data_IF_185882923360
#
_entry.id   IF_185882923360
#
_cell.length_a   1.000
_cell.length_b   1.000
_cell.length_c   1.000
_cell.angle_alpha   90.00
_cell.angle_beta   90.00
_cell.angle_gamma   90.00
#
_symmetry.space_group_name_H-M   'P 1'
#
loop_
_entity.id
_entity.type
_entity.pdbx_description
1 polymer ?
#
# COMPACT_ATOMS: atom_id res chain seq x y z
N UNK A 1 18.22 -10.13 -18.20
CA UNK A 1 17.53 -8.97 -17.92
C UNK A 1 18.48 -8.99 -16.51
N UNK A 2 18.40 -8.20 -16.29
CA UNK A 2 18.69 -7.61 -14.29
C UNK A 2 16.93 -7.91 -13.99
N UNK A 3 17.34 -8.24 -12.41
CA UNK A 3 15.69 -7.94 -11.95
C UNK A 3 15.51 -6.64 -11.33
N UNK A 4 13.86 -6.50 -11.86
CA UNK A 4 13.60 -5.14 -10.70
C UNK A 4 14.22 -4.67 -9.61
N UNK A 5 14.25 -5.77 -8.53
CA UNK A 5 15.03 -5.32 -7.27
C UNK A 5 16.22 -5.34 -7.04
N UNK A 6 16.95 -6.06 -8.68
CA UNK A 6 18.65 -5.74 -8.46
C UNK A 6 18.95 -4.23 -8.90
N UNK A 7 18.22 -3.51 -9.59
CA UNK A 7 17.87 -1.81 -10.31
C UNK A 7 17.86 -1.21 -9.00
N UNK A 8 16.23 -1.24 -8.50
CA UNK A 8 16.25 -0.78 -6.95
C UNK A 8 17.43 -0.79 -5.81
N UNK A 9 17.77 -1.88 -5.53
CA UNK A 9 18.91 -1.98 -5.09
C UNK A 9 20.21 -1.59 -5.10
N UNK A 10 20.42 -1.58 -6.50
CA UNK A 10 21.88 -0.57 -7.02
C UNK A 10 21.44 1.16 -6.98
N UNK A 11 20.55 1.44 -7.31
CA UNK A 11 19.89 2.91 -7.26
C UNK A 11 19.84 3.42 -5.69
N UNK A 12 19.71 2.24 -4.89
CA UNK A 12 19.57 3.19 -2.85
C UNK A 12 21.33 2.62 -2.91
N UNK A 13 22.18 2.13 -3.37
CA UNK A 13 23.49 1.98 -3.20
C UNK A 13 24.58 3.43 -3.83
N UNK A 14 24.13 3.45 -4.97
CA UNK A 14 24.37 4.73 -5.79
C UNK A 14 24.10 6.54 -5.12
N UNK A 15 22.83 6.53 -4.42
CA UNK A 15 21.94 7.29 -4.19
C UNK A 15 22.82 7.98 -2.84
N UNK A 16 23.58 7.14 -2.02
CA UNK A 16 24.34 7.42 -0.72
C UNK A 16 25.64 8.34 -1.59
N UNK A 17 25.60 8.54 -2.58
CA UNK A 17 26.77 8.96 -3.35
C UNK A 17 26.63 10.03 -3.95
N UNK A 18 25.35 10.83 -3.30
CA UNK A 18 25.22 12.13 -4.05
C UNK A 18 25.21 13.11 -2.69
N UNK A 19 25.94 14.72 -3.48
CA UNK A 19 25.93 15.90 -2.42
C UNK A 19 24.16 16.28 -1.59
N UNK A 20 24.09 16.75 -1.21
CA UNK A 20 22.74 17.30 -0.19
C UNK A 20 21.66 17.74 -1.09
N UNK A 21 22.44 18.51 -2.30
CA UNK A 21 21.49 19.32 -3.33
C UNK A 21 20.83 18.54 -4.23
N UNK A 22 21.88 17.55 -4.80
CA UNK A 22 21.74 16.55 -5.82
C UNK A 22 20.86 15.49 -5.15
N UNK A 23 20.71 15.23 -3.55
CA UNK A 23 19.88 14.10 -3.10
C UNK A 23 18.97 14.55 -3.18
N UNK A 24 18.71 15.75 -2.67
CA UNK A 24 17.09 16.35 -2.68
C UNK A 24 16.11 16.42 -3.78
N UNK A 25 17.52 17.04 -4.97
CA UNK A 25 16.52 17.09 -6.22
C UNK A 25 16.07 15.71 -6.63
N UNK A 26 16.87 14.26 -6.46
CA UNK A 26 17.03 13.24 -7.22
C UNK A 26 16.06 12.07 -6.02
N UNK A 27 15.97 12.72 -5.13
CA UNK A 27 14.92 11.96 -4.16
C UNK A 27 13.45 12.71 -4.71
N UNK A 28 12.85 13.85 -4.77
CA UNK A 28 12.03 14.17 -5.55
C UNK A 28 11.56 13.30 -6.62
N UNK A 29 12.20 13.34 -7.50
CA UNK A 29 12.37 12.79 -8.89
C UNK A 29 11.81 11.73 -8.78
N UNK A 30 12.57 10.59 -7.80
CA UNK A 30 12.17 9.32 -7.66
C UNK A 30 10.84 9.24 -7.18
N UNK A 31 10.69 9.82 -6.48
CA UNK A 31 9.01 10.07 -5.31
C UNK A 31 7.85 9.98 -6.93
N UNK A 32 8.37 11.10 -7.25
CA UNK A 32 7.14 11.39 -8.63
C UNK A 32 6.93 10.71 -9.67
N UNK A 33 8.65 9.76 -9.94
CA UNK A 33 8.64 8.48 -11.42
C UNK A 33 7.56 7.22 -10.70
N UNK A 34 8.26 7.24 -9.51
CA UNK A 34 7.06 5.72 -9.07
C UNK A 34 5.78 6.60 -8.42
N UNK A 35 5.07 7.52 -8.35
CA UNK A 35 4.13 7.67 -7.66
C UNK A 35 3.49 7.57 -9.27
N UNK A 36 3.64 8.19 -10.35
CA UNK A 36 2.91 8.38 -11.24
C UNK A 36 3.16 7.31 -12.43
N UNK A 37 4.12 6.73 -12.31
CA UNK A 37 4.66 5.46 -13.24
C UNK A 37 4.00 4.54 -12.46
N UNK A 38 3.02 4.29 -11.78
CA UNK A 38 2.43 3.39 -10.81
C UNK A 38 1.59 1.98 -12.12
N UNK A 39 1.26 2.60 -12.92
CA UNK A 39 0.53 1.97 -13.78
C UNK A 39 1.35 1.70 -15.46
N UNK A 40 2.67 1.83 -15.33
CA UNK A 40 3.89 1.79 -16.29
C UNK A 40 4.28 0.42 -15.75
N UNK A 41 5.56 -0.04 -17.13
CA UNK A 41 6.26 -1.11 -16.86
C UNK A 41 7.38 -0.76 -15.80
N UNK A 42 7.22 -1.33 -14.32
CA UNK A 42 7.97 -0.61 -12.92
C UNK A 42 9.35 -1.27 -13.60
N UNK A 43 9.91 -2.20 -14.71
CA UNK A 43 11.11 -2.30 -14.93
C UNK A 43 11.91 -1.15 -15.63
N UNK A 44 11.24 -0.53 -16.62
CA UNK A 44 11.42 0.97 -17.31
C UNK A 44 11.41 1.57 -16.26
N UNK A 45 10.61 2.08 -15.45
CA UNK A 45 10.82 3.38 -14.75
C UNK A 45 11.76 3.03 -13.68
N UNK A 46 12.34 1.90 -13.20
CA UNK A 46 13.23 1.52 -12.28
C UNK A 46 14.84 1.84 -12.92
N UNK A 47 14.76 1.29 -14.74
CA UNK A 47 15.67 1.61 -15.46
C UNK A 47 16.54 3.11 -15.62
N UNK A 48 15.45 4.03 -16.12
CA UNK A 48 15.65 5.14 -16.09
C UNK A 48 15.99 6.19 -14.57
N UNK A 49 15.60 5.82 -14.06
CA UNK A 49 15.36 5.97 -12.55
C UNK A 49 16.99 6.17 -12.22
N UNK A 50 17.60 5.04 -12.59
CA UNK A 50 19.23 4.37 -12.11
C UNK A 50 20.09 5.25 -13.10
N UNK A 51 19.30 5.27 -14.65
CA UNK A 51 20.19 5.76 -15.52
C UNK A 51 20.35 7.34 -14.97
N UNK A 52 19.12 7.81 -14.82
CA UNK A 52 19.23 9.70 -14.26
C UNK A 52 20.01 9.91 -13.44
N UNK A 53 20.08 8.93 -12.21
CA UNK A 53 21.10 8.83 -11.01
C UNK A 53 22.92 8.61 -11.47
N UNK A 54 22.72 7.97 -12.44
CA UNK A 54 24.37 7.91 -13.12
C UNK A 54 24.56 9.35 -13.59
N UNK A 55 23.97 10.09 -14.06
CA UNK A 55 23.91 11.26 -15.21
C UNK A 55 24.30 12.32 -13.89
N UNK A 56 23.47 12.39 -12.62
CA UNK A 56 23.71 13.11 -11.51
C UNK A 56 25.25 12.97 -10.85
N UNK A 57 25.49 12.09 -11.32
CA UNK A 57 26.49 11.31 -10.59
C UNK A 57 27.79 11.83 -10.82
N UNK A 58 27.58 11.73 -12.42
CA UNK A 58 28.29 12.32 -13.74
C UNK A 58 28.43 13.91 -13.33
N UNK A 59 27.36 14.45 -13.42
CA UNK A 59 27.41 16.07 -13.45
C UNK A 59 27.93 16.85 -12.05
N UNK A 60 27.80 15.92 -11.16
CA UNK A 60 28.13 16.34 -9.59
C UNK A 60 29.92 16.26 -9.83
N UNK A 61 30.59 15.12 -10.42
CA UNK A 61 31.78 15.28 -10.60
C UNK A 61 32.28 16.26 -11.64
N UNK A 62 31.75 16.97 -12.35
CA UNK A 62 32.30 18.56 -12.56
C UNK A 62 31.58 19.61 -12.06
N UNK A 63 30.89 19.36 -11.00
CA UNK A 63 30.41 20.29 -9.72
C UNK A 63 29.64 21.16 -10.71
N UNK A 64 28.47 20.43 -11.21
CA UNK A 64 26.92 20.73 -11.89
C UNK A 64 26.20 20.44 -10.81
N UNK A 65 25.30 21.03 -10.70
CA UNK A 65 23.71 20.18 -9.72
C UNK A 65 22.97 19.71 -10.73
N UNK A 66 22.57 19.16 -10.51
CA UNK A 66 21.22 18.40 -11.23
C UNK A 66 19.97 19.20 -11.73
N UNK A 67 19.70 20.07 -11.10
CA UNK A 67 18.65 21.15 -11.55
C UNK A 67 19.77 21.98 -12.82
N UNK A 68 20.76 22.42 -12.48
CA UNK A 68 21.40 22.99 -14.18
C UNK A 68 21.72 22.11 -14.83
N UNK A 69 21.95 20.77 -15.19
CA UNK A 69 22.32 19.61 -15.49
C UNK A 69 21.22 19.57 -16.49
N UNK A 70 19.64 19.14 -15.87
CA UNK A 70 18.78 18.86 -16.61
C UNK A 70 18.20 20.04 -16.91
N UNK A 71 18.09 21.44 -16.59
CA UNK A 71 17.28 22.46 -17.19
C UNK A 71 15.93 22.72 -16.48
N UNK A 72 15.51 21.16 -15.16
CA UNK A 72 14.42 21.27 -15.35
C UNK A 72 14.31 20.92 -13.96
N UNK A 73 12.67 21.16 -13.04
CA UNK A 73 12.11 21.06 -12.27
C UNK A 73 12.01 19.12 -12.07
N UNK A 74 12.20 18.25 -10.82
CA UNK A 74 12.17 16.88 -10.75
C UNK A 74 10.40 16.75 -11.34
N UNK A 75 9.67 17.11 -11.02
CA UNK A 75 8.62 16.96 -11.42
C UNK A 75 8.45 16.85 -12.74
N UNK A 76 8.69 18.15 -13.42
CA UNK A 76 8.37 18.75 -14.92
C UNK A 76 8.76 17.24 -15.73
N UNK A 77 10.62 16.89 -15.24
CA UNK A 77 11.03 15.21 -15.82
C UNK A 77 10.94 14.41 -15.92
N UNK A 78 9.90 14.19 -14.31
CA UNK A 78 9.67 12.90 -14.01
C UNK A 78 7.98 12.90 -14.95
N UNK A 79 7.55 13.39 -15.30
CA UNK A 79 6.41 13.97 -16.12
C UNK A 79 6.34 13.44 -17.78
N UNK A 80 7.64 13.82 -18.14
CA UNK A 80 8.36 13.39 -19.63
C UNK A 80 8.38 11.79 -19.76
N UNK A 81 9.20 11.77 -18.41
CA UNK A 81 9.52 9.82 -18.43
C UNK A 81 8.56 8.98 -18.54
N UNK A 82 7.49 9.58 -17.96
CA UNK A 82 6.26 8.93 -17.18
C UNK A 82 5.17 8.72 -18.47
N UNK A 83 5.35 9.67 -19.26
CA UNK A 83 4.60 9.87 -21.10
C UNK A 83 4.76 9.13 -21.63
N UNK A 84 6.09 8.80 -21.71
CA UNK A 84 6.85 8.25 -23.02
C UNK A 84 6.89 6.45 -21.80
N UNK A 85 6.98 5.89 -21.11
CA UNK A 85 6.84 4.64 -20.30
C UNK A 85 5.23 3.92 -20.68
N UNK A 86 5.64 3.03 -21.49
CA UNK A 86 4.24 1.48 -21.75
C UNK A 86 3.63 1.73 -20.59
N UNK A 87 2.19 1.27 -20.57
CA UNK A 87 1.25 0.95 -19.35
C UNK A 87 1.62 -0.60 -19.41
N UNK A 88 1.67 -1.12 -17.93
CA UNK A 88 1.83 -2.88 -17.57
C UNK A 88 0.81 -3.48 -17.11
N UNK A 89 0.15 -4.17 -18.17
CA UNK A 89 -0.97 -5.31 -17.32
C UNK A 89 -0.33 -5.90 -16.29
N UNK A 90 0.80 -6.53 -16.21
CA UNK A 90 0.79 -7.16 -14.95
C UNK A 90 1.26 -6.45 -14.03
N UNK A 91 1.68 -4.97 -14.19
CA UNK A 91 1.72 -3.84 -12.95
C UNK A 91 0.21 -4.03 -12.48
N UNK A 92 -0.75 -3.12 -13.42
CA UNK A 92 -1.99 -3.29 -12.28
C UNK A 92 -2.35 -4.59 -12.17
N UNK A 93 -2.26 -5.60 -12.70
CA UNK A 93 -3.02 -6.68 -11.79
C UNK A 93 -2.26 -7.30 -10.98
N UNK A 94 -0.89 -6.86 -10.63
CA UNK A 94 0.12 -6.97 -9.42
C UNK A 94 -1.18 -5.75 -8.08
N UNK A 95 -1.35 -4.61 -8.54
CA UNK A 95 -2.06 -3.41 -7.87
C UNK A 95 -3.66 -4.17 -7.32
N UNK A 96 -3.96 -4.41 -8.63
CA UNK A 96 -5.47 -5.44 -8.19
C UNK A 96 -5.47 -6.30 -7.14
N UNK A 97 -4.55 -7.64 -7.16
CA UNK A 97 -4.07 -8.46 -6.17
C UNK A 97 -3.60 -7.40 -4.91
N UNK A 98 -2.95 -6.77 -4.50
CA UNK A 98 -2.44 -6.14 -3.41
C UNK A 98 -3.65 -5.17 -2.67
N UNK A 99 -4.62 -4.03 -3.71
CA UNK A 99 -5.84 -4.13 -3.35
C UNK A 99 -6.54 -5.00 -2.54
N UNK A 100 -7.15 -6.21 -3.54
CA UNK A 100 -7.52 -7.22 -2.69
C UNK A 100 -7.10 -7.94 -1.37
N UNK A 101 -5.83 -7.98 -1.14
CA UNK A 101 -4.99 -8.43 -0.17
C UNK A 101 -5.12 -7.28 1.14
N UNK A 102 -4.84 -6.28 0.59
CA UNK A 102 -5.18 -4.89 1.92
C UNK A 102 -6.72 -5.24 2.50
N UNK A 103 -7.62 -4.93 1.29
CA UNK A 103 -9.14 -5.30 1.56
C UNK A 103 -9.68 -6.37 2.19
N UNK A 104 -8.77 -7.82 2.10
CA UNK A 104 -8.83 -8.94 2.32
C UNK A 104 -8.37 -9.05 3.80
N UNK A 105 -7.54 -8.67 4.22
CA UNK A 105 -6.57 -8.25 5.54
C UNK A 105 -7.20 -7.09 6.70
N UNK A 106 -7.90 -6.07 6.14
CA UNK A 106 -8.97 -5.07 6.78
C UNK A 106 -10.21 -5.99 7.52
N UNK A 107 -11.10 -6.79 6.31
CA UNK A 107 -12.04 -7.39 6.79
C UNK A 107 -11.88 -8.75 7.51
N UNK A 108 -10.99 -9.61 7.30
CA UNK A 108 -10.44 -10.47 8.93
C UNK A 108 -9.87 -9.85 9.79
N UNK A 109 -9.43 -8.29 10.04
CA UNK A 109 -8.71 -7.84 10.80
C UNK A 109 -10.75 -7.71 11.78
N UNK A 110 -11.42 -6.67 11.10
CA UNK A 110 -12.96 -6.57 11.71
C UNK A 110 -13.40 -8.19 11.97
N UNK A 111 -13.42 -9.12 11.33
CA UNK A 111 -14.11 -9.84 12.29
C UNK A 111 -13.65 -10.86 13.16
N UNK A 112 -12.16 -10.83 12.82
CA UNK A 112 -11.48 -11.05 14.09
C UNK A 112 -11.33 -10.49 15.01
N UNK A 113 -11.38 -9.51 15.78
CA UNK A 113 -11.82 -8.76 16.89
C UNK A 113 -13.39 -8.50 17.60
N UNK A 114 -14.37 -8.81 16.41
CA UNK A 114 -15.69 -9.27 16.59
C UNK A 114 -15.77 -10.74 16.73
N UNK A 115 -16.12 -10.91 17.61
CA UNK A 115 -16.54 -12.79 17.78
C UNK A 115 -17.92 -13.22 17.54
N UNK A 116 -18.60 -12.32 17.37
CA UNK A 116 -19.97 -12.17 16.85
C UNK A 116 -20.66 -12.23 15.60
N UNK A 117 -19.72 -11.60 14.55
CA UNK A 117 -19.25 -11.50 13.16
C UNK A 117 -18.81 -12.90 12.18
N UNK A 118 -19.60 -13.05 11.47
CA UNK A 118 -19.24 -14.17 10.29
C UNK A 118 -18.36 -13.75 9.50
N UNK A 119 -17.11 -14.45 9.07
CA UNK A 119 -16.68 -13.93 7.87
C UNK A 119 -17.53 -14.76 6.51
N UNK A 120 -18.05 -14.00 5.91
CA UNK A 120 -18.81 -14.49 4.97
C UNK A 120 -17.74 -14.61 3.55
N UNK A 121 -17.54 -16.10 2.99
CA UNK A 121 -16.07 -16.24 1.87
C UNK A 121 -17.37 -16.26 0.82
N UNK A 122 -18.42 -16.39 0.68
CA UNK A 122 -19.14 -15.68 -0.40
C UNK A 122 -19.30 -14.17 -1.14
N UNK A 123 -19.76 -13.39 -0.19
CA UNK A 123 -19.39 -12.40 -0.36
C UNK A 123 -18.13 -11.85 -0.66
N UNK A 124 -17.10 -12.19 0.13
CA UNK A 124 -15.68 -12.02 -0.45
C UNK A 124 -15.09 -12.56 -1.13
N UNK A 125 -15.37 -13.39 -2.15
CA UNK A 125 -15.36 -13.97 -3.43
C UNK A 125 -16.20 -13.47 -4.42
N UNK A 126 -17.38 -12.82 -4.58
CA UNK A 126 -18.08 -11.74 -5.04
C UNK A 126 -17.53 -10.58 -5.62
N UNK A 127 -17.08 -10.01 -4.01
CA UNK A 127 -16.45 -8.55 -4.27
C UNK A 127 -15.23 -8.57 -5.04
N UNK A 128 -14.21 -9.97 -5.01
CA UNK A 128 -13.00 -9.96 -5.27
C UNK A 128 -12.87 -10.59 -7.13
N UNK A 129 -14.40 -11.30 -7.43
CA UNK A 129 -14.81 -10.92 -9.12
C UNK A 129 -14.57 -9.85 -9.56
N UNK A 130 -15.70 -8.65 -8.81
CA UNK A 130 -16.34 -7.66 -9.14
C UNK A 130 -15.18 -6.63 -9.21
N UNK A 131 -14.13 -6.67 -8.10
CA UNK A 131 -12.96 -5.83 -8.43
C UNK A 131 -11.99 -5.83 -9.60
N UNK A 132 -12.04 -7.57 -10.17
CA UNK A 132 -10.90 -7.71 -11.14
C UNK A 132 -11.55 -7.55 -12.44
N UNK A 133 -12.72 -7.58 -12.67
CA UNK A 133 -13.64 -7.26 -13.89
C UNK A 133 -13.71 -6.01 -13.64
N UNK A 134 -14.05 -5.02 -13.02
CA UNK A 134 -13.52 -3.76 -12.47
C UNK A 134 -12.26 -2.99 -13.16
N UNK A 135 -11.67 -3.63 -12.65
CA UNK A 135 -10.11 -3.38 -13.19
C UNK A 135 -9.76 -3.68 -14.62
N UNK A 136 -10.45 -4.61 -14.88
CA UNK A 136 -10.00 -4.70 -16.68
C UNK A 136 -10.88 -3.65 -17.53
N UNK A 137 -11.94 -3.49 -17.04
CA UNK A 137 -13.42 -2.58 -17.62
C UNK A 137 -12.43 -1.00 -17.32
N UNK A 138 -11.75 -0.31 -16.36
CA UNK A 138 -10.93 0.78 -16.41
C UNK A 138 -10.02 0.44 -17.38
N UNK A 139 -9.49 -0.38 -17.16
CA UNK A 139 -8.03 -0.40 -17.88
C UNK A 139 -8.38 -0.23 -19.58
N UNK A 140 -9.69 -1.13 -20.15
CA UNK A 140 -9.80 -1.11 -21.16
C UNK A 140 -10.77 0.08 -21.52
N UNK A 141 -11.08 0.97 -21.16
CA UNK A 141 -11.78 2.02 -20.67
C UNK A 141 -10.55 3.28 -21.35
N UNK A 142 -9.25 3.31 -20.09
CA UNK A 142 -8.05 4.13 -20.23
C UNK A 142 -7.47 4.27 -21.39
N UNK A 143 -7.48 2.97 -21.93
CA UNK A 143 -6.84 2.59 -23.28
C UNK A 143 -7.54 3.30 -24.69
N UNK A 144 -8.99 3.26 -24.53
CA UNK A 144 -9.44 3.82 -25.52
C UNK A 144 -10.09 5.30 -25.10
N UNK A 145 -9.59 5.58 -23.93
CA UNK A 145 -9.35 6.92 -24.04
C UNK A 145 -8.27 7.85 -23.71
N UNK A 146 -7.14 7.32 -23.81
CA UNK A 146 -5.82 8.04 -23.90
C UNK A 146 -5.75 8.71 -25.20
N UNK A 147 -6.49 8.33 -26.52
CA UNK A 147 -6.12 8.92 -28.09
C UNK A 147 -7.22 10.20 -27.82
N UNK A 148 -8.15 10.37 -27.09
CA UNK A 148 -9.30 11.04 -27.28
C UNK A 148 -8.84 12.57 -27.47
N UNK A 149 -9.17 13.24 -28.33
CA UNK A 149 -9.32 14.62 -28.56
C UNK A 149 -9.86 15.53 -27.50
N UNK A 150 -10.66 15.19 -26.67
CA UNK A 150 -11.31 16.26 -25.42
C UNK A 150 -10.52 15.42 -24.02
N UNK A 151 -9.43 15.55 -23.45
CA UNK A 151 -8.43 15.34 -22.69
C UNK A 151 -9.47 15.34 -21.45
N UNK A 152 -9.61 16.48 -21.05
CA UNK A 152 -10.47 17.08 -19.88
C UNK A 152 -11.49 16.29 -19.76
N UNK A 153 -12.46 15.97 -20.45
CA UNK A 153 -13.87 15.45 -20.84
C UNK A 153 -13.70 13.46 -20.30
N UNK A 154 -12.77 13.66 -21.24
CA UNK A 154 -11.83 11.77 -21.15
C UNK A 154 -11.82 11.49 -19.37
N UNK A 155 -10.69 12.40 -19.30
CA UNK A 155 -10.38 11.91 -17.62
C UNK A 155 -11.51 12.72 -16.53
N UNK A 156 -12.06 13.40 -16.67
CA UNK A 156 -13.47 13.28 -15.75
C UNK A 156 -14.73 11.66 -15.99
N UNK A 157 -14.62 12.03 -17.06
CA UNK A 157 -15.33 10.34 -17.26
C UNK A 157 -14.73 9.17 -16.67
N UNK A 158 -13.49 8.92 -16.92
CA UNK A 158 -12.58 7.94 -16.31
C UNK A 158 -12.59 8.09 -14.89
N UNK A 159 -12.72 9.25 -14.12
CA UNK A 159 -12.72 9.56 -12.99
C UNK A 159 -13.93 9.13 -12.42
N UNK A 160 -15.23 9.41 -13.05
CA UNK A 160 -16.77 8.82 -12.50
C UNK A 160 -16.89 7.64 -12.65
N UNK A 161 -16.05 6.59 -13.40
CA UNK A 161 -16.19 5.38 -13.86
C UNK A 161 -15.46 4.81 -12.71
N UNK A 162 -14.68 5.26 -12.23
CA UNK A 162 -13.53 5.02 -11.07
C UNK A 162 -14.34 4.91 -9.93
N UNK A 163 -14.77 6.20 -9.73
CA UNK A 163 -15.88 6.10 -8.45
C UNK A 163 -16.85 5.39 -8.51
N UNK A 164 -17.94 5.26 -9.59
CA UNK A 164 -19.39 4.34 -9.77
C UNK A 164 -18.65 2.92 -9.56
N UNK A 165 -17.25 2.58 -9.83
CA UNK A 165 -16.96 0.91 -9.26
C UNK A 165 -16.33 1.14 -8.18
N UNK A 166 -15.91 2.02 -7.62
CA UNK A 166 -15.83 1.82 -6.08
C UNK A 166 -16.73 2.03 -5.24
N UNK A 167 -17.73 2.61 -5.24
CA UNK A 167 -19.21 2.58 -4.64
C UNK A 167 -19.99 1.39 -5.39
N UNK A 168 -20.04 0.86 -6.04
CA UNK A 168 -20.31 -0.57 -6.53
C UNK A 168 -20.03 -1.84 -5.79
N UNK A 169 -18.81 -1.42 -5.35
CA UNK A 169 -17.95 -2.39 -4.59
C UNK A 169 -18.55 -2.49 -3.03
N UNK A 170 -18.23 -1.55 -2.51
CA UNK A 170 -19.10 -1.34 -1.61
C UNK A 170 -20.22 -1.96 -0.88
N UNK A 171 -20.90 -1.77 -2.03
CA UNK A 171 -22.44 -1.80 -1.82
C UNK A 171 -22.68 -3.11 -1.79
N UNK A 172 -21.95 -3.77 -2.80
CA UNK A 172 -22.14 -5.31 -2.77
C UNK A 172 -21.72 -6.01 -1.57
N UNK A 173 -20.44 -5.38 -0.95
CA UNK A 173 -20.36 -5.70 0.45
C UNK A 173 -21.06 -5.66 1.51
N UNK A 174 -22.06 -4.74 1.39
CA UNK A 174 -22.94 -4.83 2.17
C UNK A 174 -24.42 -5.56 2.06
N UNK A 175 -24.60 -5.53 0.58
CA UNK A 175 -26.06 -6.19 0.45
C UNK A 175 -26.07 -7.51 0.46
N UNK A 176 -25.07 -8.08 0.00
CA UNK A 176 -24.77 -9.57 -0.32
C UNK A 176 -23.94 -10.34 0.73
N UNK A 177 -24.98 -11.27 1.06
CA UNK A 177 -25.11 -12.06 1.91
C UNK A 177 -24.94 -13.32 1.66
N UNK A 178 -24.37 -14.16 2.02
CA UNK A 178 -24.58 -15.43 1.10
C UNK A 178 -24.23 -16.50 2.59
N UNK A 179 -24.40 -17.95 1.71
CA UNK A 179 -24.70 -18.76 3.01
C UNK A 179 -23.52 -19.21 3.43
N UNK A 180 -22.16 -19.21 2.77
CA UNK A 180 -20.94 -19.29 3.32
C UNK A 180 -20.37 -18.96 4.28
N UNK A 181 -21.03 -18.71 5.03
CA UNK A 181 -20.88 -17.77 6.17
C UNK A 181 -20.22 -18.89 7.64
N UNK A 182 -18.86 -18.47 7.96
CA UNK A 182 -18.13 -19.40 8.76
C UNK A 182 -17.90 -18.20 9.78
N UNK A 183 -18.49 -19.23 11.57
CA UNK A 183 -18.33 -18.19 12.42
C UNK A 183 -16.98 -18.97 13.19
N UNK A 184 -15.67 -18.10 13.18
CA UNK A 184 -14.75 -18.22 13.66
C UNK A 184 -14.59 -18.19 15.29
N UNK A 185 -15.76 -19.09 15.78
CA UNK A 185 -15.75 -18.91 17.32
C UNK A 185 -14.68 -19.80 17.81
N UNK A 186 -14.26 -19.61 19.01
CA UNK A 186 -13.19 -20.64 20.11
C UNK A 186 -12.12 -20.65 19.51
N UNK A 187 -11.79 -22.13 19.90
CA UNK A 187 -10.43 -22.56 19.19
C UNK A 187 -9.81 -22.44 18.11
N UNK A 188 -11.07 -21.98 16.87
CA UNK A 188 -10.56 -22.21 15.71
C UNK A 188 -10.45 -20.57 15.24
N UNK A 189 -10.88 -19.89 15.75
CA UNK A 189 -10.82 -18.08 15.71
C UNK A 189 -9.28 -17.70 16.26
N UNK A 190 -8.85 -18.60 17.19
CA UNK A 190 -7.50 -18.17 17.97
C UNK A 190 -5.98 -18.95 16.52
N UNK A 191 -6.55 -19.76 16.22
CA UNK A 191 -5.56 -21.10 15.91
C UNK A 191 -5.61 -19.79 13.78
N UNK A 192 -6.83 -19.34 13.90
CA UNK A 192 -6.88 -18.22 12.24
C UNK A 192 -5.90 -17.23 12.57
N UNK A 193 -5.82 -16.50 14.28
CA UNK A 193 -5.22 -15.46 14.30
C UNK A 193 -3.73 -15.52 14.70
N UNK A 194 -3.27 -16.72 14.84
CA UNK A 194 -2.34 -16.99 15.42
C UNK A 194 -1.64 -17.12 13.82
N UNK A 195 -1.75 -18.01 12.80
CA UNK A 195 -1.72 -18.08 11.28
C UNK A 195 -1.44 -16.37 10.85
N UNK A 196 -2.48 -15.83 10.96
CA UNK A 196 -1.78 -14.46 10.51
C UNK A 196 -0.77 -13.72 11.06
N UNK A 197 -0.90 -13.50 12.56
CA UNK A 197 0.12 -13.23 13.45
C UNK A 197 1.53 -13.79 12.69
N UNK A 198 1.80 -15.00 12.29
CA UNK A 198 2.79 -16.16 12.14
C UNK A 198 3.07 -15.35 10.73
N UNK A 199 2.02 -15.29 9.26
CA UNK A 199 2.53 -14.92 8.45
C UNK A 199 2.83 -12.97 8.62
N UNK A 200 2.57 -12.31 9.55
CA UNK A 200 2.61 -11.35 9.33
C UNK A 200 4.25 -10.86 9.94
N UNK A 201 4.34 -11.96 10.89
CA UNK A 201 5.79 -11.80 11.32
C UNK A 201 7.20 -12.17 10.36
N UNK A 202 6.83 -13.38 9.52
CA UNK A 202 7.71 -13.89 9.24
C UNK A 202 7.89 -12.90 7.37
N UNK A 203 6.59 -11.87 7.32
CA UNK A 203 6.92 -11.01 6.45
C UNK A 203 7.97 -9.84 6.71
N UNK A 204 7.38 -9.39 7.78
CA UNK A 204 7.91 -8.19 8.81
C UNK A 204 9.47 -8.84 8.93
N UNK A 205 10.00 -10.01 9.11
CA UNK A 205 11.38 -10.30 9.26
C UNK A 205 12.14 -10.42 7.44
N UNK A 206 11.43 -10.61 6.59
CA UNK A 206 11.80 -10.54 5.51
C UNK A 206 12.54 -9.10 4.79
N UNK A 207 11.65 -7.79 5.22
CA UNK A 207 12.21 -6.53 5.34
C UNK A 207 13.37 -6.29 5.12
N UNK A 208 13.98 -5.37 4.26
CA UNK A 208 14.96 -4.34 4.43
C UNK A 208 14.81 -3.73 6.01
N UNK A 209 16.00 -3.15 6.83
CA UNK A 209 16.11 -1.92 7.69
C UNK A 209 15.62 -1.40 7.73
N UNK A 210 15.22 -0.68 6.56
CA UNK A 210 14.47 0.72 6.25
C UNK A 210 13.14 0.64 5.90
N UNK A 211 12.92 -0.77 5.37
CA UNK A 211 11.29 -1.31 5.36
C UNK A 211 10.82 -1.99 6.59
N UNK A 212 11.13 -1.93 7.35
CA UNK A 212 10.83 -2.12 8.75
C UNK A 212 10.77 -1.31 9.94
N UNK A 213 11.61 -0.45 9.48
CA UNK A 213 11.36 1.05 10.52
C UNK A 213 9.48 1.80 10.28
N UNK A 214 9.31 1.56 8.74
CA UNK A 214 8.30 2.11 8.10
C UNK A 214 7.37 1.29 8.58
N UNK A 215 7.28 -0.39 8.81
CA UNK A 215 6.36 -1.11 9.10
C UNK A 215 6.09 -1.21 10.79
N UNK A 216 7.26 -0.88 11.72
CA UNK A 216 7.02 -1.19 12.96
C UNK A 216 6.24 0.04 13.80
N UNK A 217 5.87 1.12 13.57
CA UNK A 217 4.35 1.63 14.12
C UNK A 217 3.18 0.77 14.01
N UNK A 218 3.14 -0.11 13.38
CA UNK A 218 2.03 -0.55 12.77
C UNK A 218 1.76 -2.15 13.89
N UNK A 219 3.01 -2.82 14.23
CA UNK A 219 3.01 -3.29 15.44
C UNK A 219 2.10 -3.08 16.49
N UNK A 220 1.77 -2.21 17.60
CA UNK A 220 1.38 -2.08 18.53
C UNK A 220 -0.34 -2.25 18.46
N UNK A 221 -0.77 -1.85 16.61
CA UNK A 221 -2.00 -2.12 16.74
C UNK A 221 -2.48 -3.37 16.36
N UNK A 222 -1.27 -4.32 15.39
CA UNK A 222 -1.58 -5.31 14.73
C UNK A 222 -1.65 -6.74 16.41
N UNK A 223 -0.78 -6.18 17.38
CA UNK A 223 -0.91 -6.70 18.57
C UNK A 223 -1.97 -6.76 19.30
N UNK A 224 -2.87 -5.54 19.72
CA UNK A 224 -3.72 -5.31 20.29
C UNK A 224 -5.03 -5.79 19.39
N UNK A 225 -5.00 -6.01 18.07
CA UNK A 225 -6.69 -6.74 18.25
C UNK A 225 -6.11 -8.31 17.69
N UNK A 226 -4.87 -8.46 17.86
CA UNK A 226 -4.98 -10.04 17.90
C UNK A 226 -4.98 -10.74 19.90
N UNK A 227 -4.51 -9.34 20.61
CA UNK A 227 -4.80 -9.94 21.68
C UNK A 227 -6.56 -10.10 21.86
N UNK A 228 -6.69 -8.88 21.41
CA UNK A 228 -8.20 -9.03 22.11
C UNK A 228 -8.89 -9.66 20.92
N UNK A 229 -8.83 -10.30 20.06
CA UNK A 229 -9.66 -11.38 19.29
C UNK A 229 -9.55 -12.73 20.18
N UNK A 230 -8.04 -12.48 20.80
CA UNK A 230 -8.01 -14.27 21.54
C UNK A 230 -8.58 -14.12 22.47
N UNK A 231 -8.78 -13.13 23.19
CA UNK A 231 -9.31 -13.35 25.03
C UNK A 231 -10.72 -12.79 24.30
N UNK A 232 -11.26 -12.48 23.64
CA UNK A 232 -12.67 -12.38 23.33
C UNK A 232 -13.18 -13.58 22.68
N UNK A 233 -12.35 -14.73 22.44
CA UNK A 233 -13.24 -15.82 21.85
C UNK A 233 -12.66 -17.31 22.74
N UNK A 234 -11.97 -16.42 24.51
CA UNK A 234 -11.87 -17.48 25.63
C UNK A 234 -13.23 -17.65 26.12
N UNK A 235 -13.41 -18.88 26.44
CA UNK A 235 -14.59 -18.78 27.82
C UNK A 235 -14.73 -18.31 28.98
N UNK A 236 -13.19 -17.35 29.24
CA UNK A 236 -13.28 -16.62 30.43
C UNK A 236 -14.12 -15.25 30.53
N UNK A 237 -13.83 -14.76 29.11
CA UNK A 237 -14.02 -13.33 28.40
C UNK A 237 -15.37 -12.83 27.72
N UNK A 238 -15.32 -14.08 26.97
CA UNK A 238 -16.93 -13.85 25.67
C UNK A 238 -18.02 -13.06 26.35
N UNK A 239 -18.02 -13.56 27.38
CA UNK A 239 -19.37 -12.66 27.89
C UNK A 239 -19.32 -11.26 28.46
N UNK A 240 -18.10 -10.56 28.73
CA UNK A 240 -17.95 -9.41 29.31
C UNK A 240 -17.44 -8.63 27.51
N UNK A 241 -17.16 -9.33 26.59
CA UNK A 241 -17.07 -8.48 25.17
C UNK A 241 -18.21 -8.23 24.47
N UNK A 242 -19.15 -8.95 24.66
CA UNK A 242 -20.50 -8.81 24.07
C UNK A 242 -21.34 -7.42 25.12
N UNK A 243 -21.09 -7.20 26.40
CA UNK A 243 -21.51 -6.13 26.65
C UNK A 243 -21.44 -4.54 26.40
N UNK A 244 -22.02 -3.48 26.60
CA UNK A 244 -21.83 -2.51 25.86
C UNK A 244 -20.02 -1.97 26.29
N UNK A 245 -19.86 -2.48 28.17
CA UNK A 245 -18.85 -1.89 28.69
C UNK A 245 -17.30 -2.24 28.02
N UNK A 246 -17.88 -3.81 27.64
CA UNK A 246 -16.97 -4.52 26.83
C UNK A 246 -16.26 -3.87 25.23
N UNK A 247 -17.65 -3.29 25.10
CA UNK A 247 -17.36 -2.51 23.74
C UNK A 247 -16.87 -1.20 23.82
N UNK A 248 -16.72 -0.10 24.78
CA UNK A 248 -16.14 0.20 25.04
C UNK A 248 -14.70 -0.02 25.69
N UNK A 249 -14.34 -1.19 26.10
CA UNK A 249 -12.95 -1.56 26.48
C UNK A 249 -11.73 -1.79 25.34
N UNK A 250 -12.49 -2.63 24.49
CA UNK A 250 -12.57 -2.79 22.56
C UNK A 250 -11.66 -1.09 22.47
N UNK A 251 -12.95 -0.51 22.03
CA UNK A 251 -12.68 0.50 21.30
C UNK A 251 -11.46 1.89 22.56
N UNK A 252 -11.31 1.53 23.46
CA UNK A 252 -10.74 2.55 24.55
C UNK A 252 -9.00 2.09 24.11
N UNK A 253 -8.77 0.25 23.80
CA UNK A 253 -7.59 0.09 24.05
C UNK A 253 -7.35 -0.34 22.45
N UNK A 254 -8.04 0.36 21.21
CA UNK A 254 -7.54 0.26 19.87
C UNK A 254 -7.19 1.91 19.77
N UNK A 255 -8.08 2.73 20.69
CA UNK A 255 -7.53 4.36 20.14
C UNK A 255 -6.52 4.39 21.04
N UNK A 256 -5.48 3.80 22.39
CA UNK A 256 -4.66 3.92 22.83
C UNK A 256 -3.39 3.60 21.75
N UNK A 257 -4.00 2.26 21.52
CA UNK A 257 -2.66 1.53 20.41
C UNK A 257 -2.56 2.17 18.88
N UNK A 258 -3.64 2.92 18.53
CA UNK A 258 -3.45 4.52 17.56
C UNK A 258 -2.53 5.02 18.02
N UNK A 259 -2.86 5.83 19.15
CA UNK A 259 -2.20 6.84 19.80
C UNK A 259 -0.42 6.45 20.37
N UNK A 260 -0.48 5.33 20.16
CA UNK A 260 1.31 4.58 20.28
C UNK A 260 1.68 4.83 18.67
N UNK A 261 0.86 4.45 18.06
CA UNK A 261 1.13 4.34 16.78
C UNK A 261 1.66 5.61 15.95
N UNK A 262 0.95 6.70 15.92
CA UNK A 262 1.36 8.30 16.08
C UNK A 262 2.12 8.24 16.65
N UNK A 263 2.68 7.89 17.85
CA UNK A 263 4.01 8.60 18.88
C UNK A 263 5.28 7.37 18.29
N UNK A 264 4.83 6.27 17.79
CA UNK A 264 6.27 5.95 17.27
C UNK A 264 6.97 6.42 15.41
N UNK A 265 5.51 6.69 14.47
CA UNK A 265 5.61 7.80 13.48
C UNK A 265 6.58 8.54 13.57
N UNK A 266 5.91 8.90 14.96
CA UNK A 266 6.80 10.65 14.90
C UNK A 266 8.26 10.47 15.11
N UNK A 267 8.26 9.55 16.00
CA UNK A 267 9.81 9.24 16.37
C UNK A 267 10.77 9.09 15.40
N UNK A 268 10.38 7.90 14.14
CA UNK A 268 10.75 7.24 13.70
C UNK A 268 10.70 8.40 12.43
N UNK A 269 9.95 9.19 12.11
CA UNK A 269 10.36 10.19 10.91
C UNK A 269 11.14 11.21 11.46
N UNK A 270 11.18 11.76 12.69
CA UNK A 270 12.29 12.97 13.52
C UNK A 270 13.34 12.33 13.10
N UNK A 271 13.64 10.83 13.24
CA UNK A 271 15.09 10.24 13.38
C UNK A 271 15.32 10.29 11.53
N UNK A 272 14.73 10.25 10.86
CA UNK A 272 15.33 10.31 9.51
C UNK A 272 15.65 12.19 8.96
N UNK A 273 14.82 12.76 9.72
CA UNK A 273 15.43 14.23 9.50
C UNK A 273 16.41 14.62 9.98
N UNK A 274 16.95 14.20 10.82
CA UNK A 274 18.42 14.11 11.36
C UNK A 274 19.83 13.93 11.56
N UNK A 275 19.25 13.21 9.98
CA UNK A 275 20.56 12.30 9.53
C UNK A 275 20.58 13.06 8.22
N UNK A 276 19.71 14.34 7.66
CA UNK A 276 19.31 14.73 6.18
C UNK A 276 20.31 16.32 6.72
N UNK A 277 20.06 16.58 7.74
CA UNK A 277 21.18 17.76 8.17
C UNK A 277 22.38 17.42 8.75
#
# INVERSE_FOLDING_TARGET
>A
MVKTDELIQKNRELQKQLNSENESYYSDLVIYLRAKGTFKNEWIIEEKALEILQDILDSQQEGISAEEYFGKKPQEFADEIVKTAPVSFLGLLKLVFVALGVYSMFMLFIDLILPSRSFDFGTFAVVAVYTLVAALLLFWFIGTTVYSKKKKLSNAMTTLLYIVLLVGGGALSIFIKTPYQVKLVGIWGIVVILMLLLIITILFFKQDKEDKKTWAPFIPVILSCAVIGIVSRTTIFSSFFETMTGKYTIAGVLILSLIIQYVLIYFYTRKLRSKTN
#
